data_IF_287161320793
#
_entry.id   IF_287161320793
#
_cell.length_a   1.000
_cell.length_b   1.000
_cell.length_c   1.000
_cell.angle_alpha   90.00
_cell.angle_beta   90.00
_cell.angle_gamma   90.00
#
_symmetry.space_group_name_H-M   'P 1'
#
loop_
_entity.id
_entity.type
_entity.pdbx_description
1 polymer ?
#
# COMPACT_ATOMS: atom_id res chain seq x y z
N UNK A 1 -1.82 -15.70 -3.77
CA UNK A 1 -1.33 -13.95 -3.36
C UNK A 1 -0.54 -13.85 -4.37
N UNK A 2 -0.76 -12.88 -5.42
CA UNK A 2 -0.03 -12.28 -6.51
C UNK A 2 1.33 -11.33 -5.98
N UNK A 3 2.81 -11.85 -5.90
CA UNK A 3 3.57 -11.17 -5.54
C UNK A 3 4.03 -9.56 -6.28
N UNK A 4 3.78 -8.84 -5.88
CA UNK A 4 3.86 -7.26 -6.23
C UNK A 4 5.19 -7.24 -6.88
N UNK A 5 6.27 -8.35 -6.37
CA UNK A 5 8.16 -8.29 -5.92
C UNK A 5 8.66 -7.03 -5.72
N UNK A 6 8.06 -6.52 -4.77
CA UNK A 6 8.94 -5.61 -3.98
C UNK A 6 8.22 -3.89 -4.94
N UNK A 7 7.80 -3.52 -5.64
CA UNK A 7 7.19 -2.51 -6.12
C UNK A 7 6.86 -1.77 -5.33
N UNK A 8 6.41 -1.63 -4.75
CA UNK A 8 5.88 -1.08 -3.47
C UNK A 8 6.43 -1.16 -1.98
N UNK A 9 7.82 -1.79 -2.25
CA UNK A 9 8.42 -2.53 -0.84
C UNK A 9 9.50 -1.15 -0.56
N UNK A 10 9.86 -0.57 0.67
CA UNK A 10 10.93 0.53 1.20
C UNK A 10 10.22 1.91 0.49
N UNK A 11 8.55 2.24 0.27
CA UNK A 11 8.38 3.49 -0.12
C UNK A 11 8.79 4.14 1.20
N UNK A 12 9.63 5.49 1.23
CA UNK A 12 9.87 6.63 2.10
C UNK A 12 8.63 7.09 2.31
N UNK A 13 7.71 6.85 3.50
CA UNK A 13 6.26 7.89 3.90
C UNK A 13 6.45 9.29 3.59
N UNK A 14 8.04 9.87 4.75
CA UNK A 14 7.88 10.95 4.98
C UNK A 14 8.18 11.60 3.26
N UNK A 15 9.07 10.82 2.15
CA UNK A 15 8.59 11.49 0.59
C UNK A 15 7.33 11.21 0.10
N UNK A 16 6.38 10.43 0.39
CA UNK A 16 4.78 10.16 0.49
C UNK A 16 4.24 10.37 1.36
N UNK A 17 3.94 11.25 1.52
CA UNK A 17 2.15 12.42 2.40
C UNK A 17 2.58 12.36 3.36
N UNK A 18 4.08 11.67 4.45
CA UNK A 18 3.66 12.24 5.48
C UNK A 18 4.66 13.10 6.03
N UNK A 19 3.79 13.71 7.42
CA UNK A 19 5.15 14.82 7.70
C UNK A 19 5.67 13.94 8.56
N UNK A 20 7.14 14.59 8.20
CA UNK A 20 8.08 13.89 9.35
C UNK A 20 8.67 15.15 10.00
N UNK A 21 9.23 14.68 11.53
CA UNK A 21 8.67 13.15 12.50
C UNK A 21 7.40 12.82 12.35
N UNK A 22 6.59 12.03 12.50
CA UNK A 22 5.82 11.27 13.23
C UNK A 22 5.21 11.74 14.41
N UNK A 23 4.32 12.70 14.23
CA UNK A 23 3.69 13.33 15.72
C UNK A 23 2.84 12.62 16.34
N UNK A 24 3.56 12.37 17.53
CA UNK A 24 2.60 11.51 18.35
C UNK A 24 0.70 11.64 18.32
N UNK A 25 0.07 11.01 18.66
CA UNK A 25 -1.62 11.25 18.64
C UNK A 25 -2.22 10.66 17.76
N UNK A 26 -3.13 10.86 17.07
CA UNK A 26 -4.42 10.31 16.39
C UNK A 26 -4.07 11.47 14.80
N UNK A 27 -4.17 10.58 13.71
CA UNK A 27 -3.62 11.37 12.63
C UNK A 27 -4.55 10.82 11.50
N UNK A 28 -5.17 11.25 10.83
CA UNK A 28 -5.65 10.62 9.15
C UNK A 28 -4.48 10.86 8.56
N UNK A 29 -4.79 9.40 7.64
CA UNK A 29 -3.57 9.32 6.46
C UNK A 29 -4.80 8.77 5.29
N UNK A 30 -4.23 9.62 3.86
CA UNK A 30 -4.75 9.18 2.68
C UNK A 30 -3.68 8.75 2.16
N UNK A 31 -3.87 7.06 1.81
CA UNK A 31 -2.98 6.59 0.72
C UNK A 31 -3.75 6.48 -0.64
N UNK A 32 -3.56 7.19 -1.87
CA UNK A 32 -3.83 6.87 -2.88
C UNK A 32 -2.79 5.37 -3.42
N UNK A 33 -2.93 4.60 -3.83
CA UNK A 33 -2.90 3.47 -4.75
C UNK A 33 -3.32 3.71 -6.08
N UNK A 34 -2.62 4.20 -7.26
CA UNK A 34 -1.97 4.32 -8.46
C UNK A 34 -1.83 3.06 -9.13
N UNK A 35 -2.72 2.17 -9.28
CA UNK A 35 -2.16 1.20 -10.12
C UNK A 35 -1.75 0.94 -11.66
N UNK A 36 -2.55 2.30 -12.29
CA UNK A 36 -2.42 2.78 -13.97
C UNK A 36 -0.66 2.99 -13.74
N UNK A 37 0.25 2.86 -12.94
CA UNK A 37 1.62 3.15 -13.29
C UNK A 37 2.49 1.58 -13.64
N UNK A 38 1.56 0.81 -12.85
CA UNK A 38 2.14 -0.52 -12.71
C UNK A 38 1.30 -2.08 -13.43
N UNK A 39 1.44 -1.48 -14.82
CA UNK A 39 0.25 -2.35 -16.12
C UNK A 39 0.63 -3.47 -16.19
N UNK A 40 1.75 -4.39 -15.85
CA UNK A 40 1.77 -5.29 -15.36
C UNK A 40 1.78 -6.15 -14.81
N UNK A 41 1.03 -5.71 -13.21
CA UNK A 41 0.51 -6.55 -12.08
C UNK A 41 -1.17 -6.23 -12.53
N UNK A 42 -1.36 -4.97 -13.27
CA UNK A 42 -3.23 -5.32 -13.20
C UNK A 42 -2.73 -6.40 -14.52
N UNK A 43 -2.68 -6.87 -15.46
CA UNK A 43 -2.35 -7.81 -16.13
C UNK A 43 -2.42 -9.28 -15.54
N UNK A 44 -1.77 -9.45 -14.68
CA UNK A 44 -1.36 -10.54 -13.94
C UNK A 44 -2.63 -10.82 -12.65
N UNK A 45 -3.30 -9.64 -12.56
CA UNK A 45 -4.50 -9.87 -11.90
C UNK A 45 -6.00 -10.53 -12.53
N UNK A 46 -6.47 -11.01 -12.02
CA UNK A 46 -7.38 -12.04 -12.67
C UNK A 46 -8.57 -10.76 -12.84
N UNK A 47 -9.60 -10.70 -13.80
CA UNK A 47 -10.70 -10.07 -13.83
C UNK A 47 -11.82 -10.47 -13.01
N UNK A 48 -12.53 -9.75 -12.41
CA UNK A 48 -13.72 -10.55 -11.72
C UNK A 48 -12.98 -10.89 -9.98
N UNK A 49 -12.14 -10.72 -9.64
CA UNK A 49 -12.03 -11.78 -8.63
C UNK A 49 -11.09 -11.09 -7.17
N UNK A 50 -11.53 -11.33 -6.17
CA UNK A 50 -12.09 -11.22 -5.16
C UNK A 50 -9.80 -10.60 -4.76
N UNK A 51 -8.76 -10.23 -3.82
CA UNK A 51 -7.87 -10.05 -3.73
C UNK A 51 -7.35 -9.21 -2.72
N UNK A 52 -7.29 -10.02 -1.41
CA UNK A 52 -6.82 -9.18 -0.26
C UNK A 52 -5.43 -8.26 -0.25
N UNK A 53 -5.62 -6.99 0.02
CA UNK A 53 -4.60 -6.46 -0.05
C UNK A 53 -3.80 -6.10 1.28
N UNK A 54 -2.44 -5.57 1.71
CA UNK A 54 -1.82 -5.40 2.55
C UNK A 54 -0.80 -4.95 3.00
N UNK A 55 -1.23 -3.31 3.48
CA UNK A 55 -0.27 -1.77 3.25
C UNK A 55 -0.01 -2.37 4.67
N UNK A 56 1.59 -2.25 4.86
CA UNK A 56 2.36 -2.35 6.29
C UNK A 56 3.06 -1.11 6.51
N UNK A 57 2.88 -0.32 7.41
CA UNK A 57 3.74 1.24 7.41
C UNK A 57 4.74 0.57 8.83
N UNK A 58 6.11 1.06 9.31
CA UNK A 58 6.77 0.76 9.82
C UNK A 58 7.49 2.48 10.02
N UNK A 59 7.71 2.19 11.45
CA UNK A 59 8.40 3.44 12.13
C UNK A 59 9.44 3.23 12.34
N UNK A 60 10.84 3.48 11.39
CA UNK A 60 12.33 2.64 11.54
C UNK A 60 12.86 3.21 12.80
N UNK A 61 12.06 4.47 13.84
CA UNK A 61 12.94 4.72 15.29
C UNK A 61 12.20 3.65 15.91
N UNK A 62 11.29 2.91 15.81
CA UNK A 62 10.65 2.54 17.28
C UNK A 62 10.40 1.19 16.54
N UNK A 63 10.75 0.87 15.46
CA UNK A 63 10.01 -0.46 14.95
C UNK A 63 8.76 -0.98 15.03
N UNK A 64 7.74 0.21 15.63
CA UNK A 64 6.27 -0.43 15.67
C UNK A 64 5.61 -0.48 14.18
N UNK A 65 4.71 -1.13 13.80
CA UNK A 65 3.93 -1.46 12.78
C UNK A 65 2.63 -1.17 12.86
N UNK A 66 1.79 -0.64 11.65
CA UNK A 66 0.55 -0.49 11.40
C UNK A 66 0.51 -1.52 10.45
N UNK A 67 -0.69 -2.01 10.14
CA UNK A 67 -1.25 -3.47 9.17
C UNK A 67 -2.09 -2.87 8.84
N UNK A 68 -2.87 -2.29 7.77
CA UNK A 68 -3.77 -2.49 6.88
C UNK A 68 -4.06 -3.23 6.03
N UNK A 69 -4.43 -4.20 6.45
CA UNK A 69 -5.74 -5.25 5.69
C UNK A 69 -7.23 -4.96 5.21
N UNK A 70 -7.49 -5.14 3.54
CA UNK A 70 -8.21 -4.85 2.89
C UNK A 70 -8.53 -5.79 2.21
N UNK A 71 -9.88 -5.78 1.44
CA UNK A 71 -10.35 -6.70 0.34
C UNK A 71 -10.52 -6.02 -0.91
N UNK A 72 -10.43 -6.24 -1.90
CA UNK A 72 -10.78 -5.38 -3.34
C UNK A 72 -11.13 -6.23 -4.20
N UNK A 73 -11.79 -6.09 -5.03
CA UNK A 73 -12.39 -6.36 -6.40
C UNK A 73 -11.97 -6.23 -7.80
N UNK A 74 -10.95 -6.73 -8.45
CA UNK A 74 -10.98 -6.30 -9.88
C UNK A 74 -11.39 -6.13 -10.52
N UNK A 75 -12.27 -5.00 -11.32
CA UNK A 75 -12.80 -4.88 -12.42
C UNK A 75 -11.69 -4.17 -13.52
N UNK A 76 -11.36 -5.27 -14.34
CA UNK A 76 -10.47 -4.46 -15.94
C UNK A 76 -11.81 -4.12 -16.78
N UNK A 77 -11.36 -2.80 -17.56
CA UNK A 77 -12.31 -2.90 -18.80
C UNK A 77 -12.56 -3.60 -19.66
#
# INVERSE_FOLDING_TARGET
MVPLFGLLNNLNGCNNGFTCPVQPGNQRLRVYLDFTKYPDVLNWLNNNTSYQMQATLTDKSTGNKVVITDQARIFKP
#
